data_IF_112333591448
#
_entry.id   IF_112333591448
#
_cell.length_a   1.000
_cell.length_b   1.000
_cell.length_c   1.000
_cell.angle_alpha   90.00
_cell.angle_beta   90.00
_cell.angle_gamma   90.00
#
_symmetry.space_group_name_H-M   'P 1'
#
loop_
_entity.id
_entity.type
_entity.pdbx_description
1 polymer ?
#
# COMPACT_ATOMS: atom_id res chain seq x y z
N UNK A 1 -22.25 16.96 4.72
CA UNK A 1 -22.73 16.06 5.82
C UNK A 1 -21.40 15.01 4.05
N UNK A 2 -20.46 14.14 4.91
CA UNK A 2 -19.52 13.58 4.16
C UNK A 2 -19.83 12.02 4.45
N UNK A 3 -19.00 11.45 3.96
CA UNK A 3 -19.05 9.73 4.37
C UNK A 3 -18.23 8.68 5.24
N UNK A 4 -18.31 8.24 5.56
CA UNK A 4 -17.21 7.31 6.47
C UNK A 4 -16.06 7.22 5.77
N UNK A 5 -15.89 7.05 4.51
CA UNK A 5 -15.30 6.43 3.66
C UNK A 5 -14.39 7.72 3.34
N UNK A 6 -14.58 8.82 3.91
CA UNK A 6 -13.92 10.16 3.49
C UNK A 6 -13.15 10.75 5.11
N UNK A 7 -13.03 9.66 6.12
CA UNK A 7 -12.34 9.94 7.08
C UNK A 7 -11.23 8.17 6.78
N UNK A 8 -10.01 9.27 7.79
CA UNK A 8 -8.52 8.76 8.11
C UNK A 8 -8.70 8.20 9.39
N UNK A 9 -8.31 7.26 9.90
CA UNK A 9 -8.18 7.11 10.99
C UNK A 9 -6.70 6.90 11.42
N UNK A 10 -6.74 8.13 12.21
CA UNK A 10 -5.41 8.44 12.94
C UNK A 10 -4.85 8.19 14.03
N UNK A 11 -4.15 6.85 14.21
CA UNK A 11 -3.50 6.23 15.79
C UNK A 11 -2.18 6.78 15.90
N UNK A 12 -2.17 7.24 17.52
CA UNK A 12 -1.30 8.11 18.29
C UNK A 12 -1.05 7.58 19.59
N UNK A 13 -0.06 7.74 20.00
CA UNK A 13 0.50 7.33 21.40
C UNK A 13 1.34 5.43 21.47
N UNK A 14 0.54 4.81 20.45
CA UNK A 14 0.98 3.32 20.75
C UNK A 14 2.17 3.42 21.06
N UNK A 15 3.23 4.08 20.85
CA UNK A 15 4.88 3.52 21.03
C UNK A 15 5.74 4.75 22.14
N UNK A 16 4.61 5.50 23.01
CA UNK A 16 4.51 6.37 24.11
C UNK A 16 4.61 5.38 25.20
N UNK A 17 5.98 5.12 25.94
CA UNK A 17 4.98 4.24 27.24
C UNK A 17 3.92 4.97 28.70
N UNK A 18 4.23 6.29 28.44
CA UNK A 18 3.41 7.07 29.49
C UNK A 18 2.09 7.68 28.64
N UNK A 19 2.22 7.55 27.55
CA UNK A 19 0.57 8.24 26.81
C UNK A 19 -0.13 7.05 26.44
N UNK A 20 -1.78 7.24 26.74
CA UNK A 20 -2.57 6.48 26.50
C UNK A 20 -3.36 6.30 24.81
N UNK A 21 -3.35 5.36 24.25
CA UNK A 21 -3.37 5.47 23.04
C UNK A 21 -4.69 6.22 22.35
N UNK A 22 -4.31 7.06 21.33
CA UNK A 22 -5.35 7.80 20.98
C UNK A 22 -5.89 7.64 19.98
N UNK A 23 -7.74 7.32 19.40
CA UNK A 23 -7.34 7.35 18.02
C UNK A 23 -8.29 8.67 17.92
N UNK A 24 -8.10 9.34 16.71
CA UNK A 24 -9.28 10.57 15.74
C UNK A 24 -9.42 10.19 13.83
N UNK A 25 -10.22 10.72 14.13
CA UNK A 25 -11.01 10.88 12.66
C UNK A 25 -10.50 12.43 11.99
N UNK A 26 -9.70 11.94 10.80
CA UNK A 26 -9.13 13.24 10.41
C UNK A 26 -9.67 12.96 8.68
N UNK A 27 -9.53 13.89 7.99
CA UNK A 27 -9.74 13.81 5.98
C UNK A 27 -9.18 13.13 5.67
N UNK A 28 -9.46 12.08 4.87
CA UNK A 28 -7.89 11.98 3.94
C UNK A 28 -7.43 12.93 3.01
N UNK A 29 -8.15 13.51 2.75
CA UNK A 29 -7.32 15.10 1.58
C UNK A 29 -6.51 15.47 2.10
N UNK A 30 -6.21 15.64 4.07
CA UNK A 30 -5.31 16.39 4.88
C UNK A 30 -3.84 15.13 5.18
N UNK A 31 -4.18 14.06 4.41
CA UNK A 31 -3.05 13.47 4.73
C UNK A 31 -2.46 12.69 3.30
N UNK A 32 -2.71 13.09 2.27
CA UNK A 32 -2.31 12.78 0.97
C UNK A 32 -1.56 13.48 0.60
N UNK A 33 -0.44 13.14 0.79
CA UNK A 33 1.35 13.68 0.70
C UNK A 33 1.14 14.85 -0.71
N UNK A 34 1.69 15.82 -1.14
CA UNK A 34 1.88 16.82 -2.02
C UNK A 34 2.88 15.87 -2.99
N UNK A 35 2.55 15.98 -4.44
CA UNK A 35 3.18 14.77 -5.63
C UNK A 35 4.68 15.60 -5.47
N UNK A 36 6.32 15.17 -5.69
CA UNK A 36 7.60 15.99 -5.78
C UNK A 36 7.74 15.15 -7.05
N UNK A 37 7.96 15.65 -7.98
CA UNK A 37 8.25 15.40 -9.18
C UNK A 37 9.61 15.25 -9.22
N UNK A 38 10.84 13.73 -9.56
CA UNK A 38 11.91 13.59 -9.91
C UNK A 38 11.96 13.21 -11.04
N UNK A 39 13.14 13.90 -11.96
CA UNK A 39 13.73 13.83 -12.97
C UNK A 39 14.58 12.44 -13.17
N UNK A 40 14.97 12.00 -12.00
CA UNK A 40 16.08 11.01 -11.78
C UNK A 40 15.27 9.77 -11.98
N UNK A 41 14.09 9.32 -11.38
CA UNK A 41 13.48 8.11 -11.54
C UNK A 41 12.74 7.82 -12.88
N UNK A 42 12.76 6.69 -13.04
CA UNK A 42 12.00 6.19 -14.60
C UNK A 42 10.47 6.14 -14.62
N UNK A 43 9.97 6.64 -15.43
CA UNK A 43 8.38 6.94 -15.66
C UNK A 43 7.30 6.06 -14.77
N UNK A 44 7.50 4.91 -14.81
CA UNK A 44 6.85 4.03 -13.92
C UNK A 44 7.02 3.47 -12.76
N UNK A 45 8.25 4.21 -12.36
CA UNK A 45 8.41 4.59 -10.78
C UNK A 45 7.71 5.80 -10.20
N UNK A 46 7.51 7.22 -11.34
CA UNK A 46 6.72 8.04 -10.71
C UNK A 46 5.47 8.09 -10.58
N UNK A 47 5.08 7.39 -8.82
CA UNK A 47 3.88 7.54 -8.68
C UNK A 47 3.11 8.36 -7.71
N UNK A 48 2.14 9.08 -8.63
CA UNK A 48 1.48 10.37 -8.08
C UNK A 48 0.79 9.95 -7.22
N UNK A 49 0.85 10.44 -5.82
CA UNK A 49 -0.21 10.34 -4.75
C UNK A 49 -1.68 10.44 -4.66
N UNK A 50 -2.15 9.87 -5.11
CA UNK A 50 -3.98 10.30 -5.31
C UNK A 50 -4.84 10.15 -3.94
N UNK A 51 -5.65 10.56 -3.80
CA UNK A 51 -6.38 9.78 -2.65
C UNK A 51 -7.21 8.76 -2.41
N UNK A 52 -6.88 7.75 -4.12
CA UNK A 52 -7.56 6.38 -3.57
C UNK A 52 -6.57 5.74 -3.90
N UNK A 53 -5.16 5.92 -4.37
CA UNK A 53 -3.72 5.52 -3.88
C UNK A 53 -3.06 5.40 -2.39
N UNK A 54 -3.30 6.18 -2.13
CA UNK A 54 -3.28 6.61 -0.38
C UNK A 54 -4.38 5.76 0.39
N UNK A 55 -5.44 5.95 -0.08
CA UNK A 55 -6.18 5.27 1.03
C UNK A 55 -6.27 3.82 0.68
N UNK A 56 -5.80 3.04 -0.57
CA UNK A 56 -5.38 1.42 -0.97
C UNK A 56 -4.29 1.17 -0.40
N UNK A 57 -2.80 2.06 -0.20
CA UNK A 57 -2.18 1.59 0.42
C UNK A 57 -1.86 1.56 2.03
N UNK A 58 -2.51 2.18 2.53
CA UNK A 58 -3.03 2.29 3.75
C UNK A 58 -3.81 1.02 4.30
N UNK A 59 -4.59 0.58 3.42
CA UNK A 59 -5.38 -0.79 3.43
C UNK A 59 -4.34 -1.58 3.08
N UNK A 60 -3.78 -2.15 2.54
CA UNK A 60 -2.60 -2.64 2.05
C UNK A 60 -1.35 -3.10 2.89
N UNK A 61 -0.87 -1.99 3.52
CA UNK A 61 -0.62 -2.07 4.45
C UNK A 61 -0.80 -3.05 5.59
N UNK A 62 -1.57 -2.18 6.51
CA UNK A 62 -2.86 -2.32 7.67
C UNK A 62 -3.36 -4.20 7.65
N UNK A 63 -3.49 -4.81 6.13
CA UNK A 63 -3.48 -5.74 6.01
C UNK A 63 -2.18 -7.20 5.91
N UNK A 64 -1.38 -7.07 5.29
CA UNK A 64 -0.18 -7.12 4.79
C UNK A 64 0.71 -7.60 5.94
N UNK A 65 1.06 -6.57 6.47
CA UNK A 65 1.83 -6.21 8.08
C UNK A 65 1.23 -7.20 9.22
N UNK A 66 -0.07 -7.54 9.28
CA UNK A 66 -0.51 -8.78 9.90
C UNK A 66 -0.64 -10.18 9.47
N UNK A 67 0.10 -10.20 7.99
CA UNK A 67 -0.25 -11.55 7.50
C UNK A 67 -1.89 -11.73 6.74
N UNK A 68 -2.59 -10.98 6.19
CA UNK A 68 -3.78 -11.24 5.62
C UNK A 68 -3.63 -10.93 4.54
N UNK A 69 -3.97 -11.71 3.52
CA UNK A 69 -3.96 -11.70 2.29
C UNK A 69 -5.26 -10.91 1.45
N UNK A 70 -4.45 -10.21 0.63
CA UNK A 70 -5.57 -8.84 -0.28
C UNK A 70 -5.39 -9.33 -1.41
N UNK A 71 -6.95 -8.85 -1.47
CA UNK A 71 -7.10 -8.69 -3.40
C UNK A 71 -7.64 -7.64 -3.77
N UNK A 72 -7.01 -6.75 -4.31
CA UNK A 72 -7.34 -5.72 -5.25
C UNK A 72 -8.08 -5.95 -7.03
N UNK A 73 -9.63 -6.08 -6.77
CA UNK A 73 -10.30 -6.12 -7.89
C UNK A 73 -10.58 -4.56 -8.54
N UNK A 74 -11.05 -4.84 -9.60
CA UNK A 74 -11.57 -3.69 -10.70
C UNK A 74 -10.99 -3.30 -11.71
N UNK A 75 -11.54 -2.36 -12.97
CA UNK A 75 -11.22 -2.43 -14.17
C UNK A 75 -9.82 -2.28 -14.44
N UNK A 76 -9.44 -2.84 -15.52
CA UNK A 76 -7.71 -2.62 -15.89
C UNK A 76 -7.41 -1.00 -16.04
N UNK A 77 -6.34 -0.70 -15.50
CA UNK A 77 -5.32 0.24 -15.90
C UNK A 77 -6.06 1.29 -14.71
N UNK A 78 -6.73 0.74 -13.53
CA UNK A 78 -6.83 1.53 -12.41
C UNK A 78 -5.36 1.75 -11.37
N UNK A 79 -4.38 1.60 -11.59
CA UNK A 79 -2.77 1.45 -10.94
C UNK A 79 -3.10 0.15 -9.71
N UNK A 80 -4.11 -0.75 -9.75
CA UNK A 80 -4.06 -1.55 -8.77
C UNK A 80 -2.61 -2.07 -8.39
N UNK A 81 -1.99 -2.89 -9.87
CA UNK A 81 -0.78 -3.55 -10.06
C UNK A 81 0.35 -2.54 -9.29
N UNK A 82 0.22 -1.07 -9.43
CA UNK A 82 1.38 0.00 -9.61
C UNK A 82 1.35 0.05 -7.89
N UNK A 83 0.33 0.43 -7.15
CA UNK A 83 0.19 0.08 -5.95
C UNK A 83 0.92 -0.65 -4.73
N UNK A 84 0.26 -2.16 -5.49
CA UNK A 84 1.06 -3.11 -5.14
C UNK A 84 2.14 -3.36 -5.02
N UNK A 85 2.88 -2.75 -6.14
CA UNK A 85 4.49 -3.27 -7.00
C UNK A 85 5.10 -2.10 -5.99
N UNK A 86 4.22 -1.20 -5.48
CA UNK A 86 5.42 0.64 -5.00
C UNK A 86 5.57 0.20 -3.31
N UNK A 87 4.40 -0.33 -3.14
CA UNK A 87 4.92 -1.66 -1.40
C UNK A 87 5.48 -2.59 -1.39
N UNK A 88 5.34 -3.41 -2.44
CA UNK A 88 6.37 -4.62 -2.05
C UNK A 88 8.34 -3.54 -2.41
N UNK A 89 8.46 -2.62 -3.09
CA UNK A 89 9.31 -2.22 -3.29
C UNK A 89 10.18 -1.18 -1.99
N UNK A 90 8.73 -0.56 -1.20
CA UNK A 90 9.14 -0.02 -0.35
C UNK A 90 9.47 -0.88 1.24
N UNK A 91 8.93 -2.41 0.95
CA UNK A 91 8.71 -3.40 2.19
C UNK A 91 10.56 -3.73 1.68
N UNK A 92 11.01 -3.83 0.79
CA UNK A 92 12.15 -5.02 -0.27
C UNK A 92 13.39 -3.96 -0.06
N UNK A 93 12.98 -2.89 0.02
CA UNK A 93 14.51 -1.67 0.58
C UNK A 93 15.32 -1.92 1.97
N UNK A 94 16.43 -2.42 1.89
CA UNK A 94 17.44 -2.15 3.16
C UNK A 94 16.88 -0.90 4.09
N UNK A 95 16.86 -0.82 5.43
CA UNK A 95 16.62 -0.23 6.32
C UNK A 95 14.95 0.36 6.21
N UNK A 96 14.29 -0.22 5.56
CA UNK A 96 12.34 -0.23 5.84
C UNK A 96 12.41 -0.36 7.78
N UNK A 97 11.73 0.60 8.28
CA UNK A 97 11.59 0.42 9.48
C UNK A 97 10.06 0.27 9.78
N UNK A 98 9.63 0.28 8.73
CA UNK A 98 7.93 0.36 9.09
C UNK A 98 7.29 -1.08 9.25
N UNK A 99 8.15 -2.37 8.81
CA UNK A 99 7.88 -3.82 9.57
C UNK A 99 9.03 -4.68 8.98
N UNK A 100 7.85 -6.31 8.94
CA UNK A 100 9.53 -7.32 8.06
C UNK A 100 9.61 -6.90 6.96
N UNK A 101 11.24 -7.12 6.82
CA UNK A 101 11.69 -7.39 5.27
C UNK A 101 11.16 -8.22 4.82
N UNK A 102 10.59 -7.75 3.29
CA UNK A 102 10.15 -8.92 2.38
C UNK A 102 10.63 -9.26 1.19
N UNK A 103 10.93 -10.36 0.45
CA UNK A 103 11.38 -10.41 -0.76
C UNK A 103 9.87 -11.00 -1.40
N UNK A 104 9.53 -9.78 -2.65
CA UNK A 104 7.91 -10.24 -3.45
C UNK A 104 8.73 -11.19 -4.65
N UNK A 105 7.31 -12.19 -4.43
CA UNK A 105 7.23 -12.81 -5.50
C UNK A 105 6.37 -12.57 -6.27
N UNK A 106 6.72 -12.51 -7.54
CA UNK A 106 5.11 -11.94 -8.52
C UNK A 106 4.75 -12.94 -9.71
N UNK A 107 3.75 -13.64 -9.47
CA UNK A 107 3.32 -14.68 -10.45
C UNK A 107 2.04 -14.23 -11.67
N UNK A 108 2.72 -14.46 -12.52
CA UNK A 108 1.91 -14.11 -13.84
C UNK A 108 0.68 -15.14 -14.01
N UNK A 109 -0.55 -14.95 -14.58
CA UNK A 109 -1.02 -15.87 -14.83
C UNK A 109 -2.08 -15.16 -16.13
N UNK A 110 -2.26 -16.08 -17.19
CA UNK A 110 -2.85 -15.82 -18.22
C UNK A 110 -3.29 -17.08 -18.80
N UNK A 111 -4.25 -17.47 -19.85
CA UNK A 111 -5.15 -17.94 -20.21
C UNK A 111 -4.27 -19.90 -19.98
N UNK A 112 -2.77 -19.98 -20.45
CA UNK A 112 -2.31 -20.85 -20.88
C UNK A 112 -1.68 -20.97 -19.38
N UNK A 113 -1.45 -20.67 -18.30
CA UNK A 113 -0.94 -20.93 -16.74
C UNK A 113 -1.54 -22.02 -16.16
N UNK A 114 -1.06 -23.71 -16.47
CA UNK A 114 -1.23 -24.63 -16.07
C UNK A 114 -0.83 -24.65 -14.41
N UNK A 115 -1.65 -25.83 -13.62
CA UNK A 115 -1.38 -25.30 -12.23
C UNK A 115 -0.20 -25.85 -11.73
N UNK A 116 0.41 -27.24 -12.59
CA UNK A 116 1.76 -27.47 -12.51
C UNK A 116 2.64 -26.37 -12.39
N UNK A 117 2.44 -25.23 -12.94
CA UNK A 117 3.46 -24.09 -13.14
C UNK A 117 3.12 -22.89 -11.42
N UNK A 118 2.46 -23.17 -10.93
CA UNK A 118 2.32 -22.31 -9.76
C UNK A 118 2.87 -23.06 -8.79
N UNK A 119 3.06 -24.10 -8.79
CA UNK A 119 3.24 -25.12 -7.39
C UNK A 119 5.06 -25.23 -8.12
N UNK A 120 5.43 -24.89 -9.14
CA UNK A 120 6.96 -25.67 -9.06
C UNK A 120 8.10 -24.10 -8.60
N UNK A 121 7.24 -22.83 -8.26
CA UNK A 121 7.55 -21.51 -8.16
C UNK A 121 8.20 -21.57 -6.71
#
# INVERSE_FOLDING_TARGET
GGTVFDLFPEFSGQLEPDKEPEARWRKWQEVVPAFEYDRSLPYFDLVVPTLDTVRFDFLLTAQVDRLHPVFFTGVTGTGKTVIVADYLNKTSADGFSGGKPTTPIVINFSAQTPSLGTQST
#
